data_IF_453958766923
#
_entry.id   IF_453958766923
#
_cell.length_a   1.000
_cell.length_b   1.000
_cell.length_c   1.000
_cell.angle_alpha   90.00
_cell.angle_beta   90.00
_cell.angle_gamma   90.00
#
_symmetry.space_group_name_H-M   'P 1'
#
loop_
_entity.id
_entity.type
_entity.pdbx_description
1 polymer ?
#
# COMPACT_ATOMS: atom_id res chain seq x y z
N UNK A 1 5.29 -14.45 35.13
CA UNK A 1 4.42 -14.43 34.78
C UNK A 1 3.61 -12.99 34.76
N UNK A 2 3.85 -12.07 34.12
CA UNK A 2 2.98 -11.08 33.96
C UNK A 2 2.62 -10.72 32.48
N UNK A 3 0.98 -11.10 32.47
CA UNK A 3 -0.04 -10.40 31.56
C UNK A 3 0.34 -9.18 31.27
N UNK A 4 0.33 -8.04 30.39
CA UNK A 4 0.04 -6.97 29.64
C UNK A 4 -1.20 -7.09 28.74
N UNK A 5 -1.79 -6.06 29.46
CA UNK A 5 -3.56 -5.79 29.40
C UNK A 5 -3.41 -4.83 28.00
N UNK A 6 -3.88 -5.00 27.13
CA UNK A 6 -4.10 -4.63 25.95
C UNK A 6 -5.32 -3.32 26.32
N UNK A 7 -4.61 -2.34 26.31
CA UNK A 7 -5.83 -1.42 25.96
C UNK A 7 -5.89 -0.79 24.73
N UNK A 8 -7.32 -0.86 23.93
CA UNK A 8 -8.18 -0.42 23.13
C UNK A 8 -8.65 1.72 23.36
N UNK A 9 -7.93 2.10 22.68
CA UNK A 9 -8.08 3.40 22.44
C UNK A 9 -9.23 3.42 21.31
N UNK A 10 -10.66 3.70 21.47
CA UNK A 10 -11.31 4.43 20.78
C UNK A 10 -11.27 5.57 20.11
N UNK A 11 -11.36 5.67 18.99
CA UNK A 11 -11.18 7.14 18.42
C UNK A 11 -12.55 7.64 17.31
N UNK A 12 -13.20 8.78 17.95
CA UNK A 12 -14.34 9.19 17.16
C UNK A 12 -14.37 9.91 16.32
N UNK A 13 -15.24 9.61 15.50
CA UNK A 13 -15.84 10.35 14.23
C UNK A 13 -16.12 11.30 14.31
N UNK A 14 -15.43 12.62 13.92
CA UNK A 14 -15.84 14.30 13.11
C UNK A 14 -16.41 14.03 11.82
N UNK A 15 -17.64 14.34 11.25
CA UNK A 15 -18.39 14.29 10.43
C UNK A 15 -18.11 15.65 9.99
N UNK A 16 -18.05 16.53 9.08
CA UNK A 16 -17.71 17.79 8.37
C UNK A 16 -18.71 18.16 6.69
N UNK A 17 -19.74 18.37 6.97
CA UNK A 17 -19.87 18.63 5.92
C UNK A 17 -20.37 19.52 5.45
N UNK A 18 -19.49 20.58 4.75
CA UNK A 18 -19.75 22.02 3.99
C UNK A 18 -20.56 22.37 2.40
N UNK A 19 -21.31 22.40 2.53
CA UNK A 19 -22.19 22.95 1.20
C UNK A 19 -21.66 24.45 0.71
N UNK A 20 -21.07 24.25 -0.11
CA UNK A 20 -21.14 25.78 -0.59
C UNK A 20 -21.63 26.12 -2.32
N UNK A 21 -22.81 27.10 -2.40
CA UNK A 21 -23.72 27.22 -3.37
C UNK A 21 -23.14 27.54 -4.70
N UNK A 22 -24.04 27.41 -6.04
CA UNK A 22 -24.21 27.63 -7.48
C UNK A 22 -24.40 29.08 -7.91
N UNK A 23 -23.32 29.76 -8.50
CA UNK A 23 -23.55 31.43 -8.68
C UNK A 23 -23.48 30.81 -10.49
N UNK A 24 -24.49 30.73 -10.88
CA UNK A 24 -24.44 31.37 -12.64
C UNK A 24 -24.12 32.65 -12.73
N UNK A 25 -23.19 32.96 -13.59
CA UNK A 25 -22.53 33.48 -14.74
C UNK A 25 -22.80 33.56 -15.89
N UNK A 26 -24.09 33.80 -16.89
CA UNK A 26 -23.35 34.03 -18.13
C UNK A 26 -22.99 35.21 -18.77
N UNK A 27 -21.50 34.82 -19.48
CA UNK A 27 -21.10 36.04 -20.04
C UNK A 27 -20.55 35.38 -21.02
N UNK A 28 -21.64 35.98 -22.42
CA UNK A 28 -21.12 35.54 -24.09
C UNK A 28 -19.70 36.70 -24.46
N UNK A 29 -18.63 36.72 -24.75
CA UNK A 29 -17.77 36.97 -25.45
C UNK A 29 -17.37 36.35 -26.73
N UNK A 30 -17.47 36.84 -27.55
CA UNK A 30 -17.59 36.38 -29.29
C UNK A 30 -15.46 36.31 -29.41
N UNK A 31 -15.46 35.48 -30.17
CA UNK A 31 -14.53 35.81 -31.28
C UNK A 31 -12.68 35.39 -30.22
N UNK A 32 -12.50 34.91 -29.64
CA UNK A 32 -10.74 33.74 -29.59
C UNK A 32 -10.91 32.54 -30.04
N UNK A 33 -9.71 32.55 -31.24
CA UNK A 33 -8.93 30.99 -31.51
C UNK A 33 -8.87 30.38 -30.28
N UNK A 34 -9.25 28.94 -29.71
CA UNK A 34 -9.09 28.37 -29.05
C UNK A 34 -7.41 27.83 -29.54
N UNK A 35 -6.43 27.94 -28.86
CA UNK A 35 -5.31 27.20 -28.53
C UNK A 35 -5.71 26.31 -28.11
N UNK A 36 -6.05 25.17 -28.79
CA UNK A 36 -6.44 23.76 -28.50
C UNK A 36 -4.59 23.46 -27.28
N UNK A 37 -4.81 23.96 -26.22
CA UNK A 37 -4.03 23.33 -24.78
C UNK A 37 -3.91 21.58 -25.34
N UNK A 38 -2.76 21.37 -25.94
CA UNK A 38 -2.78 19.74 -25.44
C UNK A 38 -2.64 19.59 -23.80
N UNK A 39 -3.91 19.10 -23.55
CA UNK A 39 -3.51 18.50 -21.90
C UNK A 39 -2.44 17.28 -22.05
N UNK A 40 -1.92 17.97 -21.66
CA UNK A 40 -0.10 16.68 -21.40
C UNK A 40 -0.97 15.72 -20.87
N UNK A 41 -1.20 14.80 -21.44
CA UNK A 41 -1.88 13.25 -21.02
C UNK A 41 -0.78 13.18 -19.92
N UNK A 42 -1.15 13.11 -18.14
CA UNK A 42 -0.30 12.75 -16.88
C UNK A 42 -0.38 11.35 -17.19
N UNK A 43 0.98 11.35 -17.38
CA UNK A 43 1.83 9.66 -17.20
C UNK A 43 0.98 9.48 -16.08
N UNK A 44 -0.06 8.20 -16.22
CA UNK A 44 -0.41 7.59 -14.86
C UNK A 44 0.51 6.55 -14.37
N UNK A 45 0.76 7.00 -12.75
CA UNK A 45 1.79 6.65 -11.82
C UNK A 45 1.57 5.31 -11.96
N UNK A 46 2.46 4.46 -11.87
CA UNK A 46 2.56 3.03 -11.82
C UNK A 46 3.66 2.42 -10.80
N UNK A 47 3.30 1.53 -10.34
CA UNK A 47 3.86 1.13 -9.28
C UNK A 47 4.89 -0.39 -9.86
N UNK A 48 4.74 -0.31 -10.97
CA UNK A 48 5.37 -1.68 -12.06
C UNK A 48 7.01 -1.11 -11.42
N UNK A 49 7.90 -2.43 -11.17
CA UNK A 49 9.35 -2.18 -11.09
C UNK A 49 9.52 -2.94 -9.34
N UNK A 50 11.17 -3.09 -9.27
CA UNK A 50 11.20 -3.41 -7.93
C UNK A 50 11.60 -1.99 -6.84
N UNK A 51 11.35 -2.83 -5.85
CA UNK A 51 11.40 -1.62 -4.83
C UNK A 51 12.27 -2.36 -3.39
N UNK A 52 12.84 -1.52 -2.68
CA UNK A 52 13.52 -1.84 -1.55
C UNK A 52 12.67 -1.06 -0.74
N UNK A 53 11.93 -2.07 0.57
CA UNK A 53 11.19 -1.61 1.56
C UNK A 53 11.79 -1.79 2.62
N UNK A 54 11.45 -0.72 3.42
CA UNK A 54 10.68 -1.55 5.07
C UNK A 54 9.52 -1.02 6.10
N UNK A 55 9.57 -1.89 6.50
CA UNK A 55 8.17 -2.48 7.10
C UNK A 55 8.28 -1.83 8.72
N UNK A 56 7.78 -1.35 9.05
CA UNK A 56 7.48 -1.07 10.64
C UNK A 56 6.03 -1.63 11.05
N UNK A 57 6.19 -2.63 12.29
CA UNK A 57 5.58 -2.87 13.33
C UNK A 57 4.89 -2.43 14.62
N UNK A 58 3.60 -2.48 15.30
CA UNK A 58 3.05 -1.37 15.96
C UNK A 58 4.29 -1.22 17.62
N UNK A 59 5.35 -2.21 17.61
CA UNK A 59 5.99 -1.98 18.81
C UNK A 59 7.26 -0.88 18.13
N UNK A 60 6.98 -0.83 16.92
CA UNK A 60 8.25 0.07 16.27
C UNK A 60 9.70 -0.72 15.99
N UNK A 61 9.54 -1.84 15.54
CA UNK A 61 10.39 -2.76 15.13
C UNK A 61 10.74 -2.62 13.41
N UNK A 62 11.47 -2.42 13.00
CA UNK A 62 11.92 -2.87 11.26
C UNK A 62 12.14 -3.98 10.50
N UNK A 63 11.83 -4.19 9.90
CA UNK A 63 11.96 -5.16 9.09
C UNK A 63 12.76 -4.81 7.74
N UNK A 64 13.51 -4.99 6.82
CA UNK A 64 13.81 -4.81 5.36
C UNK A 64 13.31 -5.92 4.47
N UNK A 65 12.22 -5.50 3.18
CA UNK A 65 11.90 -5.91 2.55
C UNK A 65 12.14 -5.79 1.11
N UNK A 66 11.68 -6.35 0.24
CA UNK A 66 11.60 -6.46 -1.53
C UNK A 66 10.97 -6.92 -2.43
N UNK A 67 10.51 -6.32 -3.11
CA UNK A 67 9.34 -6.56 -4.01
C UNK A 67 9.40 -6.32 -5.35
N UNK A 68 8.64 -6.55 -5.98
CA UNK A 68 8.30 -6.41 -7.63
C UNK A 68 7.10 -6.30 -7.90
N UNK A 69 6.66 -5.50 -8.52
CA UNK A 69 5.08 -5.38 -9.03
C UNK A 69 5.56 -5.67 -10.74
N UNK A 70 5.14 -6.39 -11.70
CA UNK A 70 4.90 -6.80 -12.51
C UNK A 70 3.80 -6.17 -13.13
N UNK A 71 3.86 -6.04 -14.82
CA UNK A 71 2.54 -5.37 -15.10
C UNK A 71 1.39 -5.98 -15.61
N UNK A 72 1.40 -7.36 -15.37
CA UNK A 72 0.31 -8.16 -15.36
C UNK A 72 -0.50 -8.11 -13.69
N UNK A 73 0.26 -7.62 -12.63
CA UNK A 73 -0.80 -7.21 -12.01
C UNK A 73 -0.25 -8.34 -10.70
N UNK A 74 1.12 -9.01 -10.86
CA UNK A 74 1.43 -9.77 -10.18
C UNK A 74 2.80 -9.61 -8.95
N UNK A 75 2.61 -9.07 -7.85
CA UNK A 75 3.74 -8.85 -6.65
C UNK A 75 4.13 -10.24 -6.76
N UNK A 76 5.76 -9.88 -6.52
CA UNK A 76 6.48 -11.39 -5.74
C UNK A 76 7.17 -10.54 -4.66
N UNK A 77 7.60 -11.18 -4.18
CA UNK A 77 8.34 -10.88 -2.43
C UNK A 77 9.64 -12.03 -2.73
N UNK A 78 11.17 -10.98 -2.20
CA UNK A 78 12.02 -11.72 -2.66
C UNK A 78 12.63 -11.98 -0.69
N UNK A 79 11.94 -10.85 -0.07
CA UNK A 79 12.84 -10.71 1.32
C UNK A 79 11.66 -10.65 2.07
N UNK A 80 11.63 -10.91 3.80
CA UNK A 80 12.60 -11.78 4.10
C UNK A 80 12.37 -13.08 3.47
N UNK A 81 10.98 -14.02 3.36
CA UNK A 81 10.98 -14.91 2.65
C UNK A 81 10.52 -15.02 1.50
N UNK A 82 10.28 -15.87 0.58
CA UNK A 82 9.85 -15.77 -1.19
C UNK A 82 8.13 -15.61 -0.80
N UNK A 83 7.39 -15.27 -1.44
CA UNK A 83 5.89 -14.94 -1.51
C UNK A 83 5.72 -14.61 -3.33
N UNK A 84 4.40 -14.70 -3.54
CA UNK A 84 3.31 -14.26 -4.49
C UNK A 84 2.00 -13.78 -4.60
N UNK A 85 1.60 -12.93 -4.88
CA UNK A 85 0.14 -12.67 -4.52
C UNK A 85 -0.01 -11.38 -5.83
N UNK A 86 -1.08 -10.39 -5.90
CA UNK A 86 -1.57 -9.82 -7.13
C UNK A 86 -1.77 -8.49 -6.54
N UNK A 87 -1.47 -7.31 -7.32
CA UNK A 87 -1.61 -5.88 -6.88
C UNK A 87 -2.48 -5.38 -7.92
N UNK A 88 -3.41 -3.77 -8.13
CA UNK A 88 -4.12 -3.44 -8.92
C UNK A 88 -4.10 -1.68 -8.47
N UNK A 89 -4.31 -1.21 -9.40
CA UNK A 89 -4.36 0.54 -8.88
C UNK A 89 -6.16 0.39 -8.59
N UNK A 90 -5.67 1.52 -7.32
CA UNK A 90 -7.34 1.81 -6.54
C UNK A 90 -8.04 3.10 -7.68
N UNK A 91 -6.95 4.08 -7.77
CA UNK A 91 -6.88 5.44 -8.23
C UNK A 91 -5.78 5.92 -9.09
N UNK A 92 -5.73 7.11 -9.32
CA UNK A 92 -4.16 7.62 -9.95
C UNK A 92 -2.79 7.58 -9.21
N UNK A 93 -3.23 7.64 -8.43
CA UNK A 93 -1.53 7.18 -7.84
C UNK A 93 -1.50 6.46 -6.34
N UNK A 94 -2.96 5.57 -6.35
CA UNK A 94 -2.92 4.54 -4.99
C UNK A 94 -3.61 3.19 -5.79
N UNK A 95 -2.57 1.97 -4.96
CA UNK A 95 -2.60 0.80 -5.55
C UNK A 95 -2.81 0.00 -4.07
N UNK A 96 -3.25 -1.35 -4.18
CA UNK A 96 -3.47 -2.57 -3.35
C UNK A 96 -2.77 -3.07 -3.92
N UNK A 97 -2.06 -4.64 -2.74
CA UNK A 97 -1.39 -5.34 -2.59
C UNK A 97 -1.71 -6.49 -2.03
N UNK A 98 -1.52 -7.64 -1.84
CA UNK A 98 -1.67 -8.81 -1.35
C UNK A 98 -0.52 -9.77 -2.22
N UNK A 99 -0.08 -10.79 -0.98
CA UNK A 99 0.43 -11.91 -1.09
C UNK A 99 0.76 -12.59 0.68
N UNK A 100 1.11 -13.98 0.05
CA UNK A 100 1.62 -14.95 1.14
C UNK A 100 3.07 -15.20 0.73
N UNK A 101 3.55 -14.57 2.10
CA UNK A 101 5.33 -15.18 2.60
C UNK A 101 5.49 -15.78 3.32
N UNK A 102 6.38 -16.96 3.05
CA UNK A 102 6.75 -17.84 3.69
C UNK A 102 7.46 -17.50 4.82
N UNK A 103 7.64 -18.19 5.86
CA UNK A 103 8.19 -18.24 7.34
C UNK A 103 8.81 -19.67 7.37
N UNK A 104 10.37 -19.24 7.31
CA UNK A 104 11.44 -20.14 7.16
C UNK A 104 12.09 -20.07 8.46
N UNK A 105 12.33 -21.24 9.17
CA UNK A 105 13.28 -21.10 10.60
C UNK A 105 15.06 -20.93 9.49
N UNK A 106 15.79 -21.50 10.63
CA UNK A 106 17.41 -21.24 10.70
C UNK A 106 18.09 -21.95 9.76
N UNK A 107 16.95 -22.91 8.87
CA UNK A 107 17.58 -24.00 8.21
C UNK A 107 16.68 -24.11 7.34
N UNK A 108 15.74 -23.32 6.84
CA UNK A 108 15.36 -23.03 5.63
C UNK A 108 14.09 -23.99 5.15
N UNK A 109 13.72 -24.36 6.45
CA UNK A 109 12.21 -25.55 6.52
C UNK A 109 10.97 -24.08 6.55
N UNK A 110 9.91 -23.99 5.75
CA UNK A 110 8.84 -23.99 6.05
C UNK A 110 8.54 -23.58 7.64
N UNK A 111 7.90 -22.93 8.31
CA UNK A 111 7.55 -23.42 9.71
C UNK A 111 5.78 -22.34 9.28
N UNK A 112 5.79 -21.61 8.53
CA UNK A 112 4.45 -20.83 9.02
C UNK A 112 4.37 -19.85 7.32
N UNK A 113 3.31 -19.01 7.06
CA UNK A 113 3.08 -18.53 6.48
C UNK A 113 2.76 -17.14 7.09
N UNK A 114 2.31 -15.95 5.97
CA UNK A 114 1.85 -14.54 6.39
C UNK A 114 1.16 -14.16 5.03
N UNK A 115 -0.13 -13.59 5.23
CA UNK A 115 -0.93 -13.26 4.82
C UNK A 115 -0.78 -11.97 5.05
N UNK A 116 -0.44 -10.77 3.42
CA UNK A 116 -0.18 -9.29 3.47
C UNK A 116 -0.89 -9.03 2.93
N UNK A 117 -1.91 -8.18 3.08
CA UNK A 117 -2.64 -7.16 2.51
C UNK A 117 -2.34 -5.43 2.73
N UNK A 118 -2.01 -5.06 1.79
CA UNK A 118 -1.57 -3.58 2.00
C UNK A 118 -2.24 -3.08 0.57
N UNK A 119 -2.65 -0.94 1.76
CA UNK A 119 -3.43 -0.19 0.57
C UNK A 119 -2.15 0.66 0.61
N UNK A 120 -1.33 0.98 -0.49
CA UNK A 120 0.01 2.28 -0.82
C UNK A 120 -0.33 3.31 -1.90
N UNK A 121 0.71 4.27 -1.63
CA UNK A 121 -0.28 5.61 -2.10
C UNK A 121 1.34 5.82 -2.14
N UNK A 122 1.59 6.21 -4.32
CA UNK A 122 2.64 6.62 -4.75
C UNK A 122 3.32 7.86 -4.48
N UNK A 123 4.30 8.20 -4.37
CA UNK A 123 5.04 9.90 -4.08
C UNK A 123 4.41 10.62 -5.58
N UNK A 124 4.51 11.62 -5.98
CA UNK A 124 4.13 12.41 -7.09
C UNK A 124 5.40 12.16 -8.39
N UNK A 125 6.45 12.16 -8.05
CA UNK A 125 7.72 11.38 -8.72
C UNK A 125 7.61 9.90 -9.12
N UNK A 126 6.63 9.14 -8.43
CA UNK A 126 6.78 8.06 -8.50
C UNK A 126 7.98 7.16 -8.26
N UNK A 127 8.91 7.15 -7.35
CA UNK A 127 9.91 6.77 -6.58
C UNK A 127 9.97 6.24 -5.56
N UNK A 128 8.71 7.10 -4.68
CA UNK A 128 8.69 6.25 -3.41
C UNK A 128 7.52 5.87 -3.16
N UNK A 129 6.64 5.25 -2.47
CA UNK A 129 5.34 4.89 -1.87
C UNK A 129 5.19 4.53 -0.37
N UNK A 130 4.33 5.34 0.00
CA UNK A 130 3.88 4.80 2.01
C UNK A 130 2.87 3.82 1.66
N UNK A 131 2.75 2.58 2.43
CA UNK A 131 1.62 1.70 2.47
C UNK A 131 1.16 1.20 4.12
N UNK A 132 -0.22 1.35 4.27
CA UNK A 132 -0.34 0.52 5.68
C UNK A 132 -1.87 -0.63 5.34
N UNK A 133 -1.56 -1.45 6.05
CA UNK A 133 -2.50 -2.62 6.10
C UNK A 133 -1.77 -4.06 7.36
N UNK A 134 -2.51 -5.18 6.65
CA UNK A 134 -2.19 -6.28 7.76
C UNK A 134 -1.39 -7.26 7.69
N UNK A 135 -0.54 -8.10 8.01
CA UNK A 135 -0.22 -8.80 8.08
C UNK A 135 -0.57 -9.56 9.27
N UNK A 136 -0.98 -10.81 8.83
CA UNK A 136 -1.73 -12.38 9.23
C UNK A 136 -0.85 -13.37 9.30
N UNK A 137 -0.41 -13.76 10.29
CA UNK A 137 0.62 -15.02 10.32
C UNK A 137 -0.05 -16.12 10.98
N UNK A 138 0.42 -17.20 10.42
CA UNK A 138 -0.15 -18.64 10.75
C UNK A 138 0.67 -19.60 10.90
N UNK A 139 1.01 -21.20 11.22
CA UNK A 139 0.95 -21.75 11.42
C UNK A 139 1.34 -22.73 9.93
N UNK A 140 1.58 -23.53 9.83
CA UNK A 140 1.69 -24.89 8.61
C UNK A 140 0.14 -25.31 8.72
N UNK A 141 -0.81 -25.26 9.56
CA UNK A 141 -1.97 -26.13 9.58
C UNK A 141 -2.96 -25.06 9.28
N UNK A 142 -2.64 -24.04 9.07
CA UNK A 142 -3.88 -22.99 9.10
C UNK A 142 -3.94 -22.36 10.41
N UNK A 143 -2.92 -22.05 11.67
CA UNK A 143 -3.32 -21.90 12.77
C UNK A 143 -3.41 -20.58 12.73
N UNK A 144 -3.93 -19.70 13.16
CA UNK A 144 -3.87 -17.93 13.41
C UNK A 144 -2.99 -17.90 14.56
N UNK A 145 -1.87 -17.38 14.61
CA UNK A 145 -1.05 -16.86 14.99
C UNK A 145 -0.92 -15.68 15.79
N UNK A 146 -0.90 -14.89 14.83
CA UNK A 146 -0.79 -12.80 15.41
C UNK A 146 -1.67 -12.31 14.11
N UNK A 147 -2.35 -11.50 14.46
CA UNK A 147 -2.59 -10.12 13.37
C UNK A 147 -1.67 -9.13 13.41
N UNK A 148 -1.08 -8.21 12.69
CA UNK A 148 0.04 -7.03 12.99
C UNK A 148 -0.45 -6.19 12.25
N UNK A 149 -1.10 -5.24 12.85
CA UNK A 149 -0.79 -3.75 11.52
C UNK A 149 0.53 -3.33 11.16
N UNK A 150 1.07 -3.15 10.05
CA UNK A 150 2.45 -2.28 9.93
C UNK A 150 2.29 -1.08 8.72
N UNK A 151 2.82 -0.33 8.88
CA UNK A 151 2.97 0.47 7.67
C UNK A 151 4.52 0.24 6.96
N UNK A 152 4.65 0.92 5.91
CA UNK A 152 5.88 0.60 4.99
C UNK A 152 6.06 1.97 4.15
N UNK A 153 7.53 2.13 4.17
CA UNK A 153 8.02 2.86 3.36
C UNK A 153 8.79 2.19 2.08
N UNK A 154 9.10 2.72 1.04
CA UNK A 154 9.26 2.12 -0.26
C UNK A 154 10.45 3.37 -1.34
N UNK A 155 11.38 2.90 -1.35
CA UNK A 155 11.86 3.17 -2.65
C UNK A 155 12.35 2.26 -3.68
N UNK A 156 12.34 3.12 -4.91
CA UNK A 156 12.56 2.29 -6.43
C UNK A 156 13.75 1.74 -6.05
N UNK A 157 14.37 0.60 -6.72
CA UNK A 157 15.34 0.02 -6.67
C UNK A 157 16.02 0.09 -8.03
#
# INVERSE_FOLDING_TARGET
MRSRLVRFLAFSLVTGIALVGVGFGVVVHQGRTASISQAHAKSSLSPVGRWNLTVTFPDGSQSPSSLRFTPGGTVINYTPGPGTGTWSMTSSNQFQYQFEEQIDNNLGIQTGYVDVQQQATLSANGNTYTASGLGTVHAMDGTLLAINQTTTQATRA
#
